data_IF_855998547338
#
_entry.id   IF_855998547338
#
_cell.length_a   1.000
_cell.length_b   1.000
_cell.length_c   1.000
_cell.angle_alpha   90.00
_cell.angle_beta   90.00
_cell.angle_gamma   90.00
#
_symmetry.space_group_name_H-M   'P 1'
#
loop_
_entity.id
_entity.type
_entity.pdbx_description
1 polymer ?
#
# COMPACT_ATOMS: atom_id res chain seq x y z
N UNK A 1 39.00 4.70 16.51
CA UNK A 1 38.11 3.75 15.87
C UNK A 1 37.24 4.11 15.27
N UNK A 2 37.10 4.35 14.02
CA UNK A 2 35.73 4.42 13.11
C UNK A 2 35.07 3.14 13.23
N UNK A 3 33.43 3.94 13.86
CA UNK A 3 32.72 2.53 13.71
C UNK A 3 32.03 2.25 12.40
N UNK A 4 32.16 0.63 12.50
CA UNK A 4 31.84 0.01 10.88
C UNK A 4 30.19 0.54 10.66
N UNK A 5 30.12 0.65 9.50
CA UNK A 5 28.82 0.61 8.65
C UNK A 5 28.83 0.23 8.02
N UNK A 6 27.42 -0.78 7.83
CA UNK A 6 26.88 -2.06 6.96
C UNK A 6 25.65 -1.43 6.38
N UNK A 7 25.54 -1.53 4.92
CA UNK A 7 24.37 -0.72 4.05
C UNK A 7 24.33 -1.91 3.34
N UNK A 8 23.10 -2.65 3.24
CA UNK A 8 22.44 -3.55 2.25
C UNK A 8 21.09 -3.03 1.87
N UNK A 9 20.33 -3.93 1.05
CA UNK A 9 19.48 -3.30 0.84
C UNK A 9 18.42 -4.79 1.23
N UNK A 10 17.00 -4.78 1.30
CA UNK A 10 16.12 -5.57 1.93
C UNK A 10 14.98 -5.59 1.45
N UNK A 11 14.14 -6.80 1.20
CA UNK A 11 12.81 -6.78 0.59
C UNK A 11 11.94 -7.05 1.67
N UNK A 12 10.78 -6.29 2.34
CA UNK A 12 9.93 -6.80 3.38
C UNK A 12 8.65 -7.20 2.56
N UNK A 13 8.23 -8.15 3.14
CA UNK A 13 6.42 -8.62 2.71
C UNK A 13 5.92 -8.10 3.81
N UNK A 14 4.82 -7.76 4.22
CA UNK A 14 3.62 -7.59 4.93
C UNK A 14 2.67 -7.89 4.80
N UNK A 15 1.50 -8.72 5.83
CA UNK A 15 0.64 -9.80 4.98
C UNK A 15 -0.38 -8.66 5.50
N UNK A 16 -1.47 -7.81 5.67
CA UNK A 16 -2.77 -7.40 5.82
C UNK A 16 -3.92 -7.73 5.32
N UNK A 17 -4.87 -8.01 5.93
CA UNK A 17 -6.24 -8.99 5.41
C UNK A 17 -6.39 -9.62 4.81
N UNK A 18 -5.24 -10.99 4.30
CA UNK A 18 -4.81 -11.54 4.20
C UNK A 18 -3.98 -11.25 2.29
N UNK A 19 -3.91 -10.30 2.46
CA UNK A 19 -3.05 -9.40 0.82
C UNK A 19 -1.28 -9.23 0.99
N UNK A 20 -0.62 -9.38 0.71
CA UNK A 20 0.97 -9.02 0.33
C UNK A 20 1.09 -8.28 -0.09
N UNK A 21 1.75 -7.30 1.12
CA UNK A 21 2.33 -5.97 0.83
C UNK A 21 3.53 -6.14 0.59
N UNK A 22 4.54 -5.89 -0.71
CA UNK A 22 5.87 -5.49 -0.39
C UNK A 22 6.57 -4.21 -0.88
N UNK A 23 7.45 -4.08 0.17
CA UNK A 23 8.60 -2.60 -0.07
C UNK A 23 9.81 -2.99 -0.30
N UNK A 24 10.59 -2.25 -0.62
CA UNK A 24 12.23 -2.21 -0.34
C UNK A 24 13.03 -0.93 -0.39
N UNK A 25 13.97 -1.17 0.96
CA UNK A 25 14.62 -0.46 1.71
C UNK A 25 16.20 -0.42 1.54
N UNK A 26 16.52 0.74 1.34
CA UNK A 26 18.02 0.70 1.61
C UNK A 26 18.23 1.23 3.36
N UNK A 27 19.35 0.36 3.72
CA UNK A 27 19.10 -0.20 5.79
C UNK A 27 20.69 0.28 5.74
N UNK A 28 21.04 1.62 6.16
CA UNK A 28 22.54 1.69 6.92
C UNK A 28 22.97 1.51 8.11
N UNK A 29 23.44 0.75 8.97
CA UNK A 29 23.65 0.59 10.36
C UNK A 29 25.17 1.14 10.88
N UNK A 30 24.76 1.77 12.15
CA UNK A 30 26.38 1.70 12.74
C UNK A 30 26.42 1.13 13.82
N UNK A 31 27.43 0.28 14.08
CA UNK A 31 28.13 -0.64 14.80
C UNK A 31 28.63 -0.35 16.06
N UNK A 32 28.62 -0.63 17.18
CA UNK A 32 29.79 -0.32 18.28
C UNK A 32 30.01 -1.47 18.97
N UNK A 33 31.03 -1.67 19.49
CA UNK A 33 31.80 -2.55 20.49
C UNK A 33 31.51 -2.29 22.34
N UNK A 34 30.69 -2.65 22.46
CA UNK A 34 30.45 -2.66 24.14
C UNK A 34 30.95 -3.85 24.54
N UNK A 35 31.75 -4.04 25.96
CA UNK A 35 32.00 -4.97 26.72
C UNK A 35 32.22 -6.31 25.65
N UNK A 36 33.10 -6.05 24.47
CA UNK A 36 32.94 -7.67 24.11
C UNK A 36 32.40 -7.59 22.66
N UNK A 37 31.16 -6.99 22.84
CA UNK A 37 30.14 -7.60 22.24
C UNK A 37 29.83 -6.08 21.06
N UNK A 38 29.05 -6.72 20.07
CA UNK A 38 28.84 -5.59 18.65
C UNK A 38 27.35 -5.47 19.20
N UNK A 39 26.92 -4.45 18.57
CA UNK A 39 25.60 -3.76 19.12
C UNK A 39 25.30 -2.54 18.25
N UNK A 40 23.83 -2.74 17.54
CA UNK A 40 23.35 -2.13 16.48
C UNK A 40 23.27 -0.30 17.18
N UNK A 41 23.86 0.56 16.81
CA UNK A 41 23.61 1.79 18.01
C UNK A 41 22.79 3.06 17.32
N UNK A 42 22.97 2.55 15.59
CA UNK A 42 21.91 3.45 14.32
C UNK A 42 21.38 2.86 13.60
N UNK A 43 20.38 2.60 13.29
CA UNK A 43 19.96 2.39 12.25
C UNK A 43 18.81 3.57 10.64
N UNK A 44 19.28 3.52 9.63
CA UNK A 44 18.34 4.29 9.09
C UNK A 44 17.89 3.47 7.94
N UNK A 45 17.10 3.55 7.85
CA UNK A 45 16.09 2.96 6.85
C UNK A 45 15.03 3.83 5.65
N UNK A 46 15.73 3.69 4.74
CA UNK A 46 15.29 4.81 3.15
C UNK A 46 14.36 3.76 2.38
N UNK A 47 12.85 3.75 2.47
CA UNK A 47 12.47 3.05 1.21
C UNK A 47 12.92 4.04 0.08
N UNK A 48 12.74 2.30 -1.03
CA UNK A 48 12.77 3.28 -2.73
C UNK A 48 11.43 3.11 -2.93
N UNK A 49 11.29 4.09 -3.84
CA UNK A 49 10.20 4.39 -4.22
C UNK A 49 9.88 4.29 -5.87
N UNK A 50 9.47 3.04 -6.03
CA UNK A 50 9.12 2.49 -7.36
C UNK A 50 7.78 1.93 -7.06
N UNK A 51 7.22 1.92 -8.67
CA UNK A 51 5.56 1.90 -8.91
C UNK A 51 5.60 0.13 -9.08
N UNK A 52 4.91 -0.25 -8.54
CA UNK A 52 4.65 -1.98 -8.77
C UNK A 52 4.89 -2.39 -10.10
N UNK A 53 5.11 -3.59 -10.39
CA UNK A 53 4.53 -4.22 -11.18
C UNK A 53 2.80 -4.07 -11.80
N UNK A 54 2.83 -3.93 -12.95
CA UNK A 54 1.18 -3.87 -13.13
C UNK A 54 0.83 -5.64 -13.14
N UNK A 55 0.36 -5.90 -12.10
CA UNK A 55 -0.85 -7.47 -12.64
C UNK A 55 -1.91 -7.55 -13.76
N UNK A 56 -1.95 -8.46 -14.03
CA UNK A 56 -3.31 -9.03 -14.56
C UNK A 56 -4.74 -9.19 -13.83
N UNK A 57 -5.48 -8.38 -13.83
CA UNK A 57 -6.84 -8.80 -13.29
C UNK A 57 -7.67 -8.73 -14.51
N UNK A 58 -8.87 -9.66 -14.32
CA UNK A 58 -9.89 -9.49 -15.26
C UNK A 58 -11.11 -8.87 -14.98
N UNK A 59 -11.14 -7.57 -15.67
CA UNK A 59 -11.58 -6.37 -16.18
C UNK A 59 -13.11 -6.65 -15.01
N UNK A 60 -14.01 -7.69 -15.28
CA UNK A 60 -14.80 -8.25 -14.55
C UNK A 60 -14.80 -8.26 -13.15
N UNK A 61 -13.78 -8.68 -12.62
CA UNK A 61 -13.57 -8.12 -11.11
C UNK A 61 -13.91 -6.79 -10.49
N UNK A 62 -13.64 -5.71 -11.76
CA UNK A 62 -13.63 -4.54 -10.94
C UNK A 62 -15.30 -3.72 -10.52
N UNK A 63 -16.00 -4.52 -10.86
CA UNK A 63 -17.30 -4.24 -10.61
C UNK A 63 -17.32 -4.60 -8.81
N UNK A 64 -16.76 -6.16 -8.58
CA UNK A 64 -16.66 -5.85 -6.70
C UNK A 64 -16.38 -4.55 -6.35
N UNK A 65 -15.21 -3.82 -7.01
CA UNK A 65 -14.99 -2.64 -6.09
C UNK A 65 -15.50 -1.51 -6.25
N UNK A 66 -16.17 -1.47 -7.53
CA UNK A 66 -17.16 -0.12 -7.89
C UNK A 66 -18.37 0.23 -6.50
N UNK A 67 -18.42 1.41 -6.33
CA UNK A 67 -19.09 2.11 -4.90
C UNK A 67 -18.14 3.18 -4.56
N UNK A 68 -19.62 3.88 -3.72
CA UNK A 68 -18.70 4.77 -2.85
C UNK A 68 -18.59 4.70 -1.71
N UNK A 69 -17.37 5.03 -1.20
CA UNK A 69 -16.78 4.69 0.19
C UNK A 69 -16.71 6.00 0.82
N UNK A 70 -16.63 6.00 2.18
CA UNK A 70 -16.98 6.94 3.29
C UNK A 70 -16.19 6.78 4.07
N UNK A 71 -15.48 8.05 4.53
CA UNK A 71 -14.08 8.23 5.34
C UNK A 71 -15.26 8.64 7.06
N UNK A 72 -16.07 10.01 6.47
CA UNK A 72 -16.31 10.57 7.58
C UNK A 72 -17.59 11.02 6.56
N UNK A 73 -18.52 11.86 7.45
CA UNK A 73 -20.45 11.94 7.01
C UNK A 73 -19.64 13.22 5.70
N UNK A 74 -20.12 12.92 4.43
CA UNK A 74 -19.85 13.99 3.62
C UNK A 74 -18.43 13.63 2.95
N UNK A 75 -16.95 13.06 3.97
CA UNK A 75 -16.15 12.76 2.93
C UNK A 75 -16.09 11.40 2.69
N UNK A 76 -16.44 11.33 0.99
CA UNK A 76 -16.47 10.52 0.21
C UNK A 76 -16.05 9.90 -1.11
N UNK A 77 -15.32 9.08 -1.44
CA UNK A 77 -14.82 8.67 -2.80
C UNK A 77 -15.71 7.75 -3.68
N UNK A 78 -15.31 7.97 -4.83
CA UNK A 78 -16.28 7.18 -5.92
C UNK A 78 -15.36 6.44 -6.35
N UNK A 79 -15.34 4.73 -6.68
CA UNK A 79 -14.46 4.00 -6.95
C UNK A 79 -15.50 3.42 -8.60
N UNK A 80 -14.82 3.39 -9.87
CA UNK A 80 -15.96 2.95 -10.91
C UNK A 80 -14.62 2.40 -11.96
N UNK A 81 -15.36 1.89 -13.08
CA UNK A 81 -14.46 0.97 -13.99
C UNK A 81 -15.37 1.65 -15.38
N UNK A 82 -13.90 1.90 -16.23
CA UNK A 82 -13.93 2.32 -17.22
C UNK A 82 -13.02 1.99 -18.53
N UNK A 83 -13.61 1.45 -19.19
CA UNK A 83 -13.01 0.68 -20.49
C UNK A 83 -11.80 -0.27 -19.51
N UNK A 84 -12.11 -1.31 -19.07
CA UNK A 84 -11.02 -1.82 -18.49
C UNK A 84 -10.29 -1.64 -17.39
N UNK A 85 -10.49 -0.59 -17.52
CA UNK A 85 -9.78 0.80 -16.35
C UNK A 85 -10.53 0.51 -14.92
N UNK A 86 -9.84 0.87 -13.55
CA UNK A 86 -10.52 1.22 -12.29
C UNK A 86 -9.54 2.42 -12.36
N UNK A 87 -10.92 3.17 -11.59
CA UNK A 87 -10.78 4.77 -11.65
C UNK A 87 -11.23 4.97 -9.56
N UNK A 88 -10.46 6.00 -9.07
CA UNK A 88 -11.21 6.71 -7.91
C UNK A 88 -11.15 7.58 -8.06
N UNK A 89 -12.08 8.78 -8.04
CA UNK A 89 -12.33 10.11 -7.74
C UNK A 89 -12.82 10.69 -6.25
N UNK A 90 -12.17 11.43 -5.94
CA UNK A 90 -12.62 12.59 -4.76
C UNK A 90 -12.37 14.05 -5.50
N UNK A 91 -13.34 15.01 -4.86
CA UNK A 91 -13.32 16.48 -4.95
C UNK A 91 -13.20 16.56 -6.65
N UNK A 92 -13.61 15.63 -7.47
CA UNK A 92 -13.31 16.12 -8.72
C UNK A 92 -12.28 15.76 -9.10
N UNK A 93 -11.67 15.09 -8.94
CA UNK A 93 -10.08 14.53 -9.46
C UNK A 93 -10.05 13.13 -9.02
N UNK A 94 -9.95 12.53 -10.70
CA UNK A 94 -10.17 11.57 -11.00
C UNK A 94 -8.39 11.03 -10.96
N UNK A 95 -8.16 9.71 -10.61
CA UNK A 95 -6.76 9.22 -10.56
C UNK A 95 -7.20 6.95 -10.97
N UNK A 96 -6.37 6.76 -12.05
CA UNK A 96 -6.25 5.97 -12.41
C UNK A 96 -5.57 4.22 -10.98
N UNK A 97 -6.36 3.51 -10.66
CA UNK A 97 -5.89 2.30 -10.31
C UNK A 97 -5.40 1.32 -10.91
N UNK A 98 -4.21 0.91 -10.57
CA UNK A 98 -3.27 -0.02 -11.21
C UNK A 98 -3.11 -1.50 -10.62
N UNK A 99 -4.00 -2.62 -10.78
CA UNK A 99 -3.67 -3.58 -9.95
C UNK A 99 -2.17 -4.12 -10.07
N UNK A 100 -1.65 -4.70 -8.73
CA UNK A 100 -0.41 -4.78 -8.23
C UNK A 100 -0.87 -6.13 -7.62
N UNK A 101 -1.84 -6.83 -7.53
CA UNK A 101 -2.62 -8.07 -6.76
C UNK A 101 -4.07 -7.77 -6.98
N UNK A 102 -4.78 -9.22 -6.61
CA UNK A 102 -6.22 -9.58 -7.27
C UNK A 102 -7.20 -7.98 -6.45
N UNK A 103 -6.87 -7.68 -5.00
CA UNK A 103 -7.43 -6.59 -3.77
C UNK A 103 -6.39 -4.99 -3.67
N UNK A 104 -5.24 -5.42 -4.27
CA UNK A 104 -3.91 -4.29 -3.87
C UNK A 104 -4.33 -3.70 -5.06
N UNK A 105 -4.09 -2.40 -5.42
CA UNK A 105 -3.75 -1.57 -6.25
C UNK A 105 -2.93 -0.36 -5.87
N UNK A 106 -2.38 0.21 -6.95
CA UNK A 106 -1.05 1.69 -6.92
C UNK A 106 -1.98 2.50 -7.68
N UNK A 107 -1.54 3.67 -7.17
CA UNK A 107 -1.32 4.86 -8.27
C UNK A 107 0.02 5.46 -8.73
N UNK A 108 0.40 5.55 -9.96
CA UNK A 108 1.31 5.78 -10.45
C UNK A 108 1.98 7.09 -10.25
N UNK A 109 3.10 7.37 -9.49
CA UNK A 109 4.26 8.11 -9.08
C UNK A 109 3.61 8.57 -7.57
N UNK A 110 2.47 7.66 -7.22
CA UNK A 110 2.19 8.26 -5.23
C UNK A 110 2.77 6.83 -4.62
N UNK A 111 2.89 7.20 -3.56
CA UNK A 111 3.19 6.85 -2.46
C UNK A 111 1.72 5.91 -1.78
N UNK A 112 2.11 4.41 -1.11
CA UNK A 112 1.00 3.86 -0.59
C UNK A 112 0.29 2.96 -1.80
N UNK A 113 -0.66 1.85 -1.17
CA UNK A 113 -1.81 1.43 -1.89
C UNK A 113 -3.11 1.57 -1.40
N UNK A 114 -4.10 1.14 -2.24
CA UNK A 114 -5.44 1.34 -2.15
C UNK A 114 -5.65 -0.40 -2.19
N UNK A 115 -6.20 -0.97 -0.46
CA UNK A 115 -6.75 -2.24 -0.84
C UNK A 115 -8.01 -2.15 -0.63
N UNK A 116 -8.73 -3.26 -0.99
CA UNK A 116 -10.03 -3.48 -0.90
C UNK A 116 -10.36 -4.67 -0.48
N UNK A 117 -11.10 -4.57 0.73
CA UNK A 117 -11.44 -5.50 2.00
C UNK A 117 -12.69 -6.20 1.52
N UNK A 118 -13.08 -7.88 2.05
CA UNK A 118 -13.96 -8.50 1.37
C UNK A 118 -14.51 -8.80 3.28
N UNK A 119 -15.75 -8.64 3.68
CA UNK A 119 -16.52 -9.11 4.56
C UNK A 119 -16.81 -10.47 4.26
N UNK A 120 -17.12 -10.78 5.79
CA UNK A 120 -17.39 -12.84 5.42
C UNK A 120 -18.67 -12.75 4.38
N UNK A 121 -19.22 -12.13 3.95
CA UNK A 121 -20.12 -12.09 3.10
C UNK A 121 -19.84 -12.78 1.73
N UNK A 122 -18.62 -12.25 1.77
CA UNK A 122 -18.05 -12.27 0.48
C UNK A 122 -17.89 -10.95 -0.81
N UNK A 123 -18.22 -9.69 0.25
CA UNK A 123 -18.91 -8.40 -0.81
C UNK A 123 -17.95 -7.57 -0.08
N UNK A 124 -17.17 -6.73 -1.02
CA UNK A 124 -16.29 -5.54 -0.51
C UNK A 124 -16.75 -4.43 0.08
N UNK A 125 -16.65 -4.83 1.68
CA UNK A 125 -17.07 -3.66 2.42
C UNK A 125 -16.42 -2.23 2.64
N UNK A 126 -14.95 -2.42 2.31
CA UNK A 126 -13.78 -1.31 2.58
C UNK A 126 -13.08 -0.86 1.63
N UNK A 127 -12.63 -0.05 1.46
CA UNK A 127 -11.70 0.77 1.04
C UNK A 127 -10.24 1.20 1.72
N UNK A 128 -9.66 0.72 1.80
CA UNK A 128 -7.98 1.02 2.94
C UNK A 128 -6.79 1.78 2.13
N UNK A 129 -6.83 3.16 2.27
CA UNK A 129 -5.73 3.78 1.55
C UNK A 129 -4.83 3.38 2.64
N UNK A 130 -3.63 3.00 2.46
CA UNK A 130 -2.35 2.77 2.77
C UNK A 130 -1.29 3.77 2.50
N UNK A 131 -0.61 4.20 3.91
CA UNK A 131 0.05 5.29 3.06
C UNK A 131 1.18 5.20 4.86
N UNK A 132 2.47 5.14 4.63
CA UNK A 132 3.53 4.85 5.28
C UNK A 132 3.27 4.37 7.02
N UNK A 133 2.73 3.21 6.62
CA UNK A 133 2.07 2.03 7.62
C UNK A 133 0.61 2.48 8.60
N UNK A 134 0.24 3.83 7.60
CA UNK A 134 -1.08 4.06 8.31
C UNK A 134 -2.01 3.83 7.52
N UNK A 135 -3.21 2.99 7.68
CA UNK A 135 -4.24 2.48 7.36
C UNK A 135 -5.44 3.40 7.42
N UNK A 136 -6.23 4.14 6.55
CA UNK A 136 -7.28 5.12 6.32
C UNK A 136 -8.36 4.30 6.19
N UNK A 137 -9.21 3.93 6.65
CA UNK A 137 -10.32 3.19 5.87
C UNK A 137 -11.90 3.78 5.83
N UNK A 138 -11.96 3.70 4.85
CA UNK A 138 -12.81 4.02 4.22
C UNK A 138 -14.28 3.33 3.90
N UNK A 139 -15.34 3.28 4.63
CA UNK A 139 -16.55 2.40 4.73
C UNK A 139 -17.38 1.82 3.26
N UNK A 140 -17.66 1.02 2.55
CA UNK A 140 -18.61 0.88 1.53
C UNK A 140 -19.69 1.35 1.57
N UNK A 141 -20.39 2.55 1.40
CA UNK A 141 -22.00 3.04 1.72
C UNK A 141 -23.07 2.07 0.76
N UNK A 142 -23.72 1.89 1.26
CA UNK A 142 -24.99 0.74 0.74
C UNK A 142 -25.88 1.47 0.01
#
# INVERSE_FOLDING_TARGET
>A
MTPPFLSYDLDETETIFGQNLTARYHVTDTWLRRNGVWQIASSQAMRYYEDPAVARIEPKKFADFSGTYELAPGQTRRVFSERESLYVERNGKREQLFPEGSEIFFRKGVEGRILFRYADNGKVDALIDRRNNEDVVWRRMN
#
